data_IF_861333880089
#
_entry.id   IF_861333880089
#
_cell.length_a   1.000
_cell.length_b   1.000
_cell.length_c   1.000
_cell.angle_alpha   90.00
_cell.angle_beta   90.00
_cell.angle_gamma   90.00
#
_symmetry.space_group_name_H-M   'P 1'
#
loop_
_entity.id
_entity.type
_entity.pdbx_description
1 polymer ?
#
# COMPACT_ATOMS: atom_id res chain seq x y z
N UNK A 1 4.05 5.50 17.39
CA UNK A 1 3.14 5.07 16.37
C UNK A 1 3.14 5.24 15.04
N UNK A 2 3.23 4.39 14.10
CA UNK A 2 3.07 4.77 12.69
C UNK A 2 1.55 5.78 12.33
N UNK A 3 1.47 6.93 11.65
CA UNK A 3 0.27 7.69 11.21
C UNK A 3 -0.35 6.70 9.81
N UNK A 4 0.31 6.11 9.25
CA UNK A 4 -0.57 5.09 8.39
C UNK A 4 -0.23 3.74 8.78
N UNK A 5 -1.19 2.99 8.82
CA UNK A 5 -1.54 1.65 8.79
C UNK A 5 -2.22 0.79 7.62
N UNK A 6 -1.88 0.18 6.97
CA UNK A 6 -2.26 -0.95 6.07
C UNK A 6 -2.90 -2.47 6.58
N UNK A 7 -3.85 -3.31 5.60
CA UNK A 7 -4.01 -4.15 5.67
C UNK A 7 -4.52 -5.10 4.41
N UNK A 8 -3.81 -6.27 3.91
CA UNK A 8 -3.88 -6.47 3.14
C UNK A 8 -4.54 -8.07 3.09
N UNK A 9 -5.69 -8.26 2.75
CA UNK A 9 -6.41 -9.52 2.05
C UNK A 9 -6.76 -9.91 1.10
N UNK A 10 -6.46 -11.45 1.15
CA UNK A 10 -6.00 -12.06 -0.31
C UNK A 10 -7.55 -12.73 -0.67
N UNK A 11 -8.08 -11.70 -1.39
CA UNK A 11 -9.96 -12.47 -1.46
C UNK A 11 -9.88 -13.61 -2.17
N UNK A 12 -9.30 -13.85 -2.89
CA UNK A 12 -9.24 -14.89 -3.67
C UNK A 12 -9.22 -16.47 -2.40
N UNK A 13 -8.62 -16.56 -1.56
CA UNK A 13 -8.34 -17.66 -0.66
C UNK A 13 -9.16 -16.64 0.97
N UNK A 14 -9.73 -15.59 0.83
CA UNK A 14 -10.21 -15.31 2.02
C UNK A 14 -9.15 -15.52 3.30
N UNK A 15 -7.86 -14.95 2.92
CA UNK A 15 -7.09 -15.31 4.11
C UNK A 15 -6.21 -13.85 3.99
N UNK A 16 -5.42 -13.46 5.02
CA UNK A 16 -4.74 -12.23 5.31
C UNK A 16 -3.61 -12.93 4.26
N UNK A 17 -2.87 -11.76 3.31
CA UNK A 17 -1.69 -11.65 2.50
C UNK A 17 -0.97 -11.63 3.34
N UNK A 18 0.06 -12.52 3.53
CA UNK A 18 1.32 -12.42 4.39
C UNK A 18 2.46 -12.57 3.16
N UNK A 19 3.58 -11.55 3.74
CA UNK A 19 4.73 -11.43 2.80
C UNK A 19 4.47 -10.28 2.03
N UNK A 20 3.57 -9.47 1.85
CA UNK A 20 3.43 -8.67 0.97
C UNK A 20 4.22 -7.08 1.33
N UNK A 21 5.22 -7.30 0.34
CA UNK A 21 6.37 -5.96 0.57
C UNK A 21 5.30 -4.63 -0.37
N UNK A 22 6.08 -3.68 0.79
CA UNK A 22 4.96 -2.00 0.58
C UNK A 22 5.82 -1.27 0.97
N UNK A 23 5.92 -0.27 -0.29
CA UNK A 23 6.51 1.04 -0.28
C UNK A 23 5.64 2.07 0.16
N UNK A 24 5.92 2.89 1.06
CA UNK A 24 5.34 3.99 0.90
C UNK A 24 6.04 5.24 0.44
N UNK A 25 5.82 6.19 -0.17
CA UNK A 25 6.32 7.11 -0.94
C UNK A 25 5.48 8.53 -0.95
N UNK A 26 6.26 9.95 -1.19
CA UNK A 26 5.79 10.94 -1.27
C UNK A 26 5.99 11.55 -2.85
N UNK A 27 4.72 11.91 -3.27
CA UNK A 27 4.81 12.83 -4.38
C UNK A 27 5.02 14.41 -4.79
N UNK A 28 5.52 14.66 -5.04
CA UNK A 28 6.32 15.83 -5.15
C UNK A 28 5.36 16.65 -6.09
N UNK A 29 4.78 18.20 -5.26
CA UNK A 29 4.51 18.84 -5.95
C UNK A 29 5.24 19.55 -7.23
N UNK A 30 4.71 19.62 -8.40
CA UNK A 30 5.12 19.90 -9.84
C UNK A 30 4.25 20.61 -10.80
N UNK A 31 4.10 21.63 -11.36
CA UNK A 31 3.05 22.92 -12.17
C UNK A 31 3.01 21.74 -13.34
N UNK A 32 3.89 20.81 -13.76
CA UNK A 32 3.58 19.95 -15.44
C UNK A 32 2.91 18.66 -14.54
N UNK A 33 2.45 18.07 -13.64
CA UNK A 33 2.01 16.98 -13.01
C UNK A 33 2.95 15.90 -13.50
N UNK A 34 4.22 16.26 -13.33
CA UNK A 34 5.28 15.27 -13.30
C UNK A 34 6.09 15.02 -12.14
N UNK A 35 5.41 15.29 -10.93
CA UNK A 35 5.63 15.38 -9.51
C UNK A 35 7.03 14.02 -9.07
N UNK A 36 8.11 14.41 -8.76
CA UNK A 36 8.62 13.15 -8.19
C UNK A 36 8.44 12.88 -7.18
N UNK A 37 8.82 10.86 -7.22
CA UNK A 37 8.72 10.21 -6.05
C UNK A 37 9.53 10.13 -5.22
N UNK A 38 9.77 9.79 -3.95
CA UNK A 38 10.72 9.84 -3.46
C UNK A 38 10.28 9.01 -1.94
N UNK A 39 10.94 7.84 -2.37
CA UNK A 39 10.35 6.68 -0.69
C UNK A 39 10.34 7.40 0.46
N UNK A 40 9.61 6.80 1.06
CA UNK A 40 9.70 7.18 2.27
C UNK A 40 10.21 6.31 3.93
N UNK A 41 9.46 5.01 3.42
CA UNK A 41 9.76 3.70 4.12
C UNK A 41 9.23 2.56 3.16
N UNK A 42 9.92 1.06 3.79
CA UNK A 42 9.35 -0.03 3.07
C UNK A 42 9.09 -0.88 4.41
N UNK A 43 8.23 -2.02 3.95
CA UNK A 43 7.88 -2.86 5.00
C UNK A 43 7.03 -4.18 4.59
N UNK A 44 6.82 -5.09 5.33
CA UNK A 44 6.02 -6.43 4.67
C UNK A 44 5.36 -6.64 5.70
N UNK A 45 3.73 -7.28 5.17
CA UNK A 45 2.71 -7.75 5.77
C UNK A 45 3.10 -8.68 6.78
N UNK A 46 2.60 -8.35 7.93
CA UNK A 46 2.71 -9.56 8.93
C UNK A 46 1.99 -10.69 8.87
N UNK A 47 1.69 -11.48 10.14
CA UNK A 47 1.14 -13.14 9.74
C UNK A 47 -0.67 -12.40 9.79
N UNK A 48 -1.05 -11.28 10.23
CA UNK A 48 -2.63 -10.90 9.60
C UNK A 48 -2.47 -10.18 8.77
N UNK A 49 -1.65 -10.43 7.79
CA UNK A 49 -1.71 -9.00 6.58
C UNK A 49 -1.31 -7.81 6.99
N UNK A 50 -1.01 -7.56 8.25
CA UNK A 50 -0.98 -6.15 8.65
C UNK A 50 0.33 -5.42 8.27
N UNK A 51 0.60 -3.76 8.26
CA UNK A 51 1.47 -3.56 8.47
C UNK A 51 1.51 -1.84 8.39
N UNK A 52 2.28 -1.29 10.03
CA UNK A 52 2.52 0.11 9.94
C UNK A 52 3.56 0.17 10.10
N UNK A 53 3.35 1.34 8.66
CA UNK A 53 4.52 2.06 8.33
C UNK A 53 4.97 3.30 7.75
N UNK A 54 5.94 4.05 7.79
CA UNK A 54 6.47 5.44 8.49
C UNK A 54 6.21 6.16 9.19
N UNK A 55 6.95 7.39 9.58
CA UNK A 55 6.34 8.26 10.89
C UNK A 55 5.02 8.08 11.56
N UNK A 56 5.28 8.75 12.54
CA UNK A 56 4.25 8.82 13.44
C UNK A 56 3.62 10.20 12.86
N UNK A 57 4.24 10.95 12.15
CA UNK A 57 3.39 12.26 11.18
C UNK A 57 3.93 12.23 10.03
N UNK A 58 2.64 11.90 9.11
CA UNK A 58 3.29 12.03 7.46
C UNK A 58 3.04 13.02 7.18
N UNK A 59 3.49 14.34 6.27
CA UNK A 59 3.11 15.75 5.75
C UNK A 59 1.93 15.70 5.22
N UNK A 60 0.97 16.82 4.86
CA UNK A 60 0.11 16.95 3.73
C UNK A 60 0.38 17.03 2.59
N UNK A 61 -0.12 16.32 1.73
CA UNK A 61 -0.20 15.97 0.66
C UNK A 61 -0.42 14.72 0.14
N UNK A 62 0.19 14.34 -1.52
CA UNK A 62 -0.07 12.90 -2.07
C UNK A 62 0.92 12.20 -1.59
N UNK A 63 0.71 11.01 -1.41
CA UNK A 63 1.66 10.12 -1.34
C UNK A 63 0.93 8.50 -1.94
N UNK A 64 1.61 7.34 -2.09
CA UNK A 64 1.75 6.17 -3.10
C UNK A 64 2.29 5.37 -1.71
N UNK A 65 1.34 4.23 -1.53
CA UNK A 65 1.43 2.89 -1.52
C UNK A 65 1.62 1.99 -2.51
N UNK A 66 2.91 1.66 -2.73
CA UNK A 66 2.97 0.25 -3.63
C UNK A 66 3.18 -0.75 -3.50
N UNK A 67 2.00 -1.74 -3.51
CA UNK A 67 2.36 -3.35 -2.96
C UNK A 67 2.40 -3.93 -4.33
N UNK A 68 3.83 -5.06 -3.64
CA UNK A 68 4.76 -6.23 -4.72
C UNK A 68 3.75 -7.46 -4.87
N UNK A 69 2.56 -6.77 -5.36
CA UNK A 69 1.23 -7.91 -5.67
C UNK A 69 1.64 -9.04 -6.30
N UNK A 70 2.56 -8.71 -7.55
CA UNK A 70 2.90 -9.99 -9.07
C UNK A 70 4.20 -10.73 -8.01
N UNK A 71 5.00 -10.39 -6.86
CA UNK A 71 5.97 -11.21 -6.28
C UNK A 71 5.16 -11.81 -5.33
N UNK A 72 4.06 -11.71 -4.53
CA UNK A 72 3.20 -12.39 -3.68
C UNK A 72 2.51 -13.21 -4.58
N UNK A 73 1.84 -13.45 -5.74
CA UNK A 73 1.33 -14.21 -6.53
C UNK A 73 2.45 -15.47 -6.82
N UNK A 74 2.99 -14.41 -7.57
CA UNK A 74 5.29 -15.50 -8.15
C UNK A 74 5.14 -16.31 -6.82
N UNK A 75 5.27 -16.42 -5.42
CA UNK A 75 5.66 -17.02 -4.37
C UNK A 75 4.45 -18.32 -4.63
N UNK A 76 4.08 -17.95 -5.07
CA UNK A 76 2.59 -19.12 -4.47
C UNK A 76 2.09 -19.89 -6.34
N UNK A 77 2.58 -19.30 -7.06
CA UNK A 77 2.58 -19.86 -8.38
C UNK A 77 1.42 -19.87 -8.69
N UNK A 78 0.67 -18.21 -8.50
CA UNK A 78 -0.61 -18.02 -8.96
C UNK A 78 -0.12 -16.93 -9.97
N UNK A 79 -1.12 -17.22 -11.36
CA UNK A 79 -0.86 -16.37 -12.23
C UNK A 79 -1.52 -15.10 -11.49
N UNK A 80 -0.94 -13.54 -12.51
CA UNK A 80 -1.66 -12.62 -12.13
C UNK A 80 -1.83 -11.56 -12.83
N UNK A 81 -2.66 -10.68 -13.27
CA UNK A 81 -2.31 -9.47 -14.20
C UNK A 81 -1.69 -8.54 -14.16
N UNK A 82 -1.86 -8.06 -12.64
CA UNK A 82 -0.97 -6.79 -12.37
C UNK A 82 0.30 -7.19 -11.68
N UNK A 83 1.45 -6.40 -11.76
CA UNK A 83 2.83 -6.84 -11.18
C UNK A 83 2.59 -6.18 -9.85
N UNK A 84 2.36 -4.93 -9.82
CA UNK A 84 1.72 -4.88 -8.47
C UNK A 84 0.59 -3.86 -8.56
N UNK A 85 0.36 -3.01 -7.21
CA UNK A 85 -0.84 -2.17 -6.92
C UNK A 85 -0.28 -1.18 -6.10
N UNK A 86 -0.59 0.43 -7.12
CA UNK A 86 -0.36 1.57 -6.70
C UNK A 86 -1.81 2.39 -6.44
N UNK A 87 -1.40 2.73 -4.83
CA UNK A 87 -2.51 3.17 -4.32
C UNK A 87 -2.21 4.82 -4.02
N UNK A 88 -2.73 5.86 -4.81
CA UNK A 88 -2.20 7.28 -4.44
C UNK A 88 -3.28 7.74 -3.95
N UNK A 89 -2.93 9.08 -2.72
CA UNK A 89 -4.22 9.20 -1.70
C UNK A 89 -3.32 10.49 -1.40
N UNK A 90 -4.52 11.41 -0.61
CA UNK A 90 -3.74 12.33 0.18
C UNK A 90 -3.89 12.36 1.50
N UNK A 91 -3.24 12.67 2.10
CA UNK A 91 -2.55 13.24 3.41
C UNK A 91 -3.15 14.32 3.76
N UNK A 92 -4.01 14.81 4.13
CA UNK A 92 -4.43 16.27 5.64
C UNK A 92 -4.80 15.96 7.03
N UNK A 93 -4.00 16.89 7.42
CA UNK A 93 -4.06 16.59 9.09
C UNK A 93 -3.38 15.07 9.63
N UNK A 94 -3.77 15.56 10.84
CA UNK A 94 -2.58 14.28 11.62
C UNK A 94 -3.57 13.13 12.33
N UNK A 95 -4.67 12.81 11.73
CA UNK A 95 -6.02 11.84 11.78
C UNK A 95 -5.22 10.38 11.31
N UNK A 96 -4.71 9.71 12.22
CA UNK A 96 -4.60 8.38 11.50
C UNK A 96 -5.48 7.82 10.65
N UNK A 97 -4.93 6.71 9.31
CA UNK A 97 -5.05 6.65 7.84
C UNK A 97 -5.02 5.33 7.69
N UNK A 98 -5.76 4.35 7.42
CA UNK A 98 -5.73 3.04 6.96
C UNK A 98 -5.97 2.94 5.75
N UNK A 99 -5.18 2.22 5.01
CA UNK A 99 -5.52 2.06 3.76
C UNK A 99 -5.51 1.07 3.06
N UNK A 100 -6.74 -0.16 3.59
CA UNK A 100 -6.71 -1.39 3.26
C UNK A 100 -6.49 -1.66 1.58
N UNK A 101 -5.99 -2.87 1.56
CA UNK A 101 -6.02 -3.48 -0.34
C UNK A 101 -6.71 -4.80 0.34
N UNK A 102 -7.53 -5.11 -0.89
CA UNK A 102 -8.78 -6.27 -1.20
C UNK A 102 -7.75 -6.68 -2.48
N UNK A 103 -6.97 -8.02 -2.24
CA UNK A 103 -6.31 -8.32 -3.66
C UNK A 103 -6.76 -9.80 -3.92
N UNK A 104 -6.68 -9.43 -5.80
CA UNK A 104 -7.36 -11.17 -6.08
C UNK A 104 -6.21 -10.79 -7.27
N UNK A 105 -6.02 -12.32 -7.97
CA UNK A 105 -4.69 -12.51 -9.44
C UNK A 105 -5.29 -10.99 -10.21
N UNK A 106 -6.86 -10.84 -10.72
CA UNK A 106 -7.20 -10.27 -11.80
C UNK A 106 -7.54 -8.95 -11.29
N UNK A 107 -7.73 -8.84 -10.04
CA UNK A 107 -8.87 -7.37 -9.61
C UNK A 107 -7.84 -7.06 -8.05
N UNK A 108 -8.17 -6.04 -8.07
CA UNK A 108 -7.89 -5.29 -6.58
C UNK A 108 -8.91 -3.71 -6.27
N UNK A 109 -8.96 -3.97 -5.31
CA UNK A 109 -9.99 -2.81 -4.94
C UNK A 109 -9.17 -2.06 -3.53
N UNK A 110 -9.66 -1.02 -2.74
CA UNK A 110 -8.75 -0.14 -2.04
C UNK A 110 -9.86 0.73 -1.15
N UNK A 111 -9.93 1.30 -0.52
CA UNK A 111 -10.58 2.10 0.54
C UNK A 111 -10.09 2.96 1.69
N UNK A 112 -10.60 4.20 2.07
CA UNK A 112 -10.34 4.72 3.05
C UNK A 112 -11.07 3.38 4.52
N UNK A 113 -9.77 3.27 5.26
CA UNK A 113 -10.68 2.49 6.35
C UNK A 113 -10.70 3.45 7.63
N UNK A 114 -11.26 3.07 8.46
CA UNK A 114 -11.19 3.90 9.69
C UNK A 114 -10.31 3.45 11.09
#
# INVERSE_FOLDING_TARGET
>A
MSHLTTHVLDAATGRPAVGVGITLARVAESDDGSGAVTAIAEGVTDADGRLALGPDRLEDGVHTLTFATGAYFAAREVETFYPAAIVTFTVAGDGHLHVPLLLSPFAYSTYRGS
#
